data_IF_227320916447
#
_entry.id   IF_227320916447
#
_cell.length_a   1.000
_cell.length_b   1.000
_cell.length_c   1.000
_cell.angle_alpha   90.00
_cell.angle_beta   90.00
_cell.angle_gamma   90.00
#
_symmetry.space_group_name_H-M   'P 1'
#
loop_
_entity.id
_entity.type
_entity.pdbx_description
1 polymer ?
#
# COMPACT_ATOMS: atom_id res chain seq x y z
N UNK A 1 -25.99 1.49 25.27
CA UNK A 1 -25.61 2.05 26.25
C UNK A 1 -26.72 3.32 26.78
N UNK A 2 -26.95 3.09 28.30
CA UNK A 2 -28.26 3.01 28.97
C UNK A 2 -28.50 4.72 29.01
N UNK A 3 -27.15 5.88 29.25
CA UNK A 3 -27.05 6.57 29.67
C UNK A 3 -27.60 7.57 28.36
N UNK A 4 -27.09 7.41 27.26
CA UNK A 4 -27.54 8.28 26.06
C UNK A 4 -27.32 7.03 24.76
N UNK A 5 -28.67 7.15 23.96
CA UNK A 5 -28.52 6.03 22.96
C UNK A 5 -28.37 6.52 21.56
N UNK A 6 -27.67 7.70 21.86
CA UNK A 6 -27.29 8.20 20.41
C UNK A 6 -25.94 8.77 20.38
N UNK A 7 -25.28 8.03 21.37
CA UNK A 7 -23.63 8.20 21.51
C UNK A 7 -22.90 7.56 20.66
N UNK A 8 -22.00 8.14 19.82
CA UNK A 8 -20.75 7.56 19.34
C UNK A 8 -19.65 7.00 20.17
N UNK A 9 -19.19 5.98 20.28
CA UNK A 9 -18.19 5.37 21.25
C UNK A 9 -16.79 5.09 19.57
N UNK A 10 -16.05 5.92 19.72
CA UNK A 10 -14.76 6.32 18.73
C UNK A 10 -13.37 5.66 19.83
N UNK A 11 -12.92 4.44 19.04
CA UNK A 11 -11.45 4.30 19.62
C UNK A 11 -10.48 3.92 18.04
N UNK A 12 -9.51 4.04 19.09
CA UNK A 12 -8.27 3.54 17.97
C UNK A 12 -7.54 2.26 18.91
N UNK A 13 -7.55 1.05 18.77
CA UNK A 13 -6.74 -0.20 19.03
C UNK A 13 -5.21 -0.74 17.85
N UNK A 14 -4.16 -1.46 18.35
CA UNK A 14 -3.31 -1.88 17.50
C UNK A 14 -3.90 -3.09 16.76
N UNK A 15 -4.84 -3.55 17.05
CA UNK A 15 -5.43 -4.90 16.58
C UNK A 15 -6.80 -4.85 16.73
N UNK A 16 -7.46 -5.65 16.19
CA UNK A 16 -8.59 -5.78 15.76
C UNK A 16 -9.16 -7.04 17.11
N UNK A 17 -10.69 -7.19 17.43
CA UNK A 17 -10.58 -8.19 18.50
C UNK A 17 -9.96 -9.63 18.09
N UNK A 18 -9.42 -10.21 18.90
CA UNK A 18 -8.61 -11.74 18.86
C UNK A 18 -7.49 -12.08 20.06
N UNK A 19 -6.87 -12.89 19.72
CA UNK A 19 -5.51 -12.30 20.59
C UNK A 19 -4.47 -12.25 20.93
N UNK A 20 -4.55 -10.80 19.75
CA UNK A 20 -3.56 -9.46 20.19
C UNK A 20 -4.18 -8.46 20.49
N UNK A 21 -5.82 -8.42 20.59
CA UNK A 21 -6.31 -7.52 20.91
C UNK A 21 -5.87 -6.39 21.94
N UNK A 22 -5.25 -6.64 23.38
CA UNK A 22 -4.57 -5.64 24.04
C UNK A 22 -3.21 -6.06 23.79
N UNK A 23 -2.32 -5.80 22.92
CA UNK A 23 -1.38 -5.22 22.80
C UNK A 23 -1.05 -4.21 22.26
N UNK A 24 -0.14 -3.41 22.75
CA UNK A 24 0.25 -2.14 22.54
C UNK A 24 0.60 -1.77 20.95
N UNK A 25 0.50 -1.06 20.20
CA UNK A 25 0.58 -0.77 19.19
C UNK A 25 1.42 0.57 18.94
N UNK A 26 2.22 0.90 18.30
CA UNK A 26 2.53 2.26 17.75
C UNK A 26 2.78 2.28 16.36
N UNK A 27 3.26 3.24 15.43
CA UNK A 27 3.68 3.35 13.99
C UNK A 27 4.34 1.94 13.39
N UNK A 28 5.04 2.11 13.76
CA UNK A 28 6.41 0.90 13.21
C UNK A 28 5.52 -0.81 13.75
N UNK A 29 5.49 -0.67 14.55
CA UNK A 29 4.39 -1.91 15.06
C UNK A 29 3.47 -2.17 13.93
N UNK A 30 2.49 -1.16 13.65
CA UNK A 30 1.55 -1.53 12.88
C UNK A 30 1.73 -1.14 11.78
N UNK A 31 2.91 -1.02 10.62
CA UNK A 31 3.70 -1.17 9.70
C UNK A 31 3.97 -2.77 9.91
N UNK A 32 4.64 -2.94 10.47
CA UNK A 32 5.08 -4.36 10.35
C UNK A 32 3.93 -5.78 10.56
N UNK A 33 2.78 -5.38 11.48
CA UNK A 33 1.38 -6.24 11.31
C UNK A 33 0.90 -5.97 10.37
N UNK A 34 0.65 -4.90 9.64
CA UNK A 34 -0.06 -4.47 8.72
C UNK A 34 0.19 -4.99 7.41
N UNK A 35 1.89 -5.34 7.36
CA UNK A 35 2.44 -5.82 5.86
C UNK A 35 3.41 -4.80 5.20
N UNK A 36 2.87 -3.43 5.29
CA UNK A 36 3.81 -2.29 4.68
C UNK A 36 5.58 -2.48 4.98
N UNK A 37 5.96 -2.64 5.80
CA UNK A 37 7.28 -3.16 6.01
C UNK A 37 7.91 -4.59 5.75
N UNK A 38 7.36 -5.42 5.36
CA UNK A 38 7.58 -6.78 5.16
C UNK A 38 7.68 -6.29 2.90
N UNK A 39 6.84 -5.53 2.99
CA UNK A 39 7.07 -5.15 1.69
C UNK A 39 7.29 -3.76 0.47
N UNK A 40 7.80 -3.47 1.96
CA UNK A 40 8.83 -1.91 1.45
C UNK A 40 10.32 -1.80 1.22
N UNK A 41 11.05 -1.81 0.53
CA UNK A 41 12.49 -1.81 -0.22
C UNK A 41 12.68 -2.76 -1.00
N UNK A 42 14.12 -3.02 -1.38
CA UNK A 42 14.63 -3.88 -2.58
C UNK A 42 14.48 -5.61 -2.02
N UNK A 43 14.49 -6.23 -3.28
CA UNK A 43 14.47 -7.26 -2.84
C UNK A 43 15.72 -8.28 -1.89
N UNK A 44 16.64 -7.84 -1.75
CA UNK A 44 17.79 -8.14 -1.69
C UNK A 44 18.61 -7.42 -0.20
N UNK A 45 17.07 -6.71 0.20
CA UNK A 45 17.34 -5.59 1.77
C UNK A 45 16.66 -6.16 2.71
N UNK A 46 16.67 -5.42 3.53
CA UNK A 46 16.08 -5.65 4.94
C UNK A 46 14.31 -5.08 4.40
N UNK A 47 13.43 -5.37 5.32
CA UNK A 47 12.24 -4.96 5.29
C UNK A 47 12.45 -3.21 6.02
N UNK A 48 11.92 -2.50 5.21
CA UNK A 48 11.74 -1.29 5.56
C UNK A 48 10.15 -0.54 6.00
N UNK A 49 10.45 0.21 7.18
CA UNK A 49 9.38 1.25 7.36
C UNK A 49 9.30 2.41 6.25
N UNK A 50 8.28 2.72 6.39
CA UNK A 50 8.13 4.40 5.44
C UNK A 50 8.16 5.10 6.42
N UNK A 51 8.65 6.04 5.81
CA UNK A 51 8.49 7.40 6.38
C UNK A 51 7.14 8.33 6.47
N UNK A 52 6.44 8.27 5.79
CA UNK A 52 5.08 8.29 6.05
C UNK A 52 4.15 7.87 7.35
N UNK A 53 3.27 8.55 8.80
CA UNK A 53 2.49 7.47 9.75
C UNK A 53 1.37 7.14 8.84
N UNK A 54 1.36 5.70 8.10
CA UNK A 54 0.30 5.17 7.88
C UNK A 54 -0.19 4.76 8.55
N UNK A 55 0.59 4.01 9.63
CA UNK A 55 -0.46 3.22 11.09
C UNK A 55 -0.86 4.30 12.11
N UNK A 56 -0.20 5.49 12.29
CA UNK A 56 -1.04 6.66 13.43
C UNK A 56 -2.05 7.36 12.16
N UNK A 57 -1.85 8.25 11.12
CA UNK A 57 -2.59 9.01 10.74
C UNK A 57 -3.28 8.34 9.55
N UNK A 58 -3.09 7.33 9.64
CA UNK A 58 -3.86 6.46 8.52
C UNK A 58 -4.98 5.98 9.39
N UNK A 59 -4.57 5.31 10.48
CA UNK A 59 -5.94 4.82 11.67
C UNK A 59 -6.98 5.57 11.92
N UNK A 60 -6.03 7.02 11.83
CA UNK A 60 -7.27 7.89 12.70
C UNK A 60 -7.71 8.72 11.20
N UNK A 61 -7.56 8.75 9.87
CA UNK A 61 -8.58 9.16 8.78
C UNK A 61 -9.47 7.49 8.61
N UNK A 62 -9.41 6.45 8.94
CA UNK A 62 -10.03 5.35 8.59
C UNK A 62 -11.22 5.51 9.76
N UNK A 63 -10.59 6.06 11.08
CA UNK A 63 -11.67 6.22 12.08
C UNK A 63 -12.57 7.50 12.24
N UNK A 64 -12.12 8.73 11.58
CA UNK A 64 -12.22 9.73 11.03
C UNK A 64 -13.71 9.26 10.54
N UNK A 65 -13.47 8.33 9.09
CA UNK A 65 -14.68 8.23 8.21
C UNK A 65 -15.58 7.45 8.98
N UNK A 66 -15.05 6.73 9.74
CA UNK A 66 -16.28 5.95 10.57
C UNK A 66 -17.03 6.73 11.64
N UNK A 67 -16.57 7.66 11.91
CA UNK A 67 -17.60 8.77 12.96
C UNK A 67 -18.64 8.99 12.14
N UNK A 68 -17.89 10.28 10.96
CA UNK A 68 -18.67 10.22 9.54
C UNK A 68 -19.82 9.47 9.39
N UNK A 69 -19.63 8.11 9.00
CA UNK A 69 -20.67 7.09 8.58
C UNK A 69 -21.67 6.95 9.63
N UNK A 70 -20.59 6.96 11.00
CA UNK A 70 -22.24 6.88 12.18
C UNK A 70 -22.62 7.95 12.38
N UNK A 71 -21.97 9.15 12.32
CA UNK A 71 -23.00 10.50 12.62
C UNK A 71 -24.56 10.51 11.94
N UNK A 72 -24.25 9.96 9.92
CA UNK A 72 -24.67 10.34 9.33
C UNK A 72 -26.27 8.75 9.72
N UNK A 73 -25.74 7.50 9.82
CA UNK A 73 -26.50 6.58 10.29
C UNK A 73 -27.42 7.31 11.29
N UNK A 74 -26.71 8.00 12.20
CA UNK A 74 -27.37 7.87 13.33
C UNK A 74 -28.70 9.32 12.85
N UNK A 75 -28.91 10.02 11.86
CA UNK A 75 -29.37 10.76 11.75
C UNK A 75 -31.21 9.88 11.29
N UNK A 76 -30.53 8.83 10.70
CA UNK A 76 -31.92 8.03 10.48
C UNK A 76 -32.31 6.88 11.16
N UNK A 77 -31.49 6.80 11.97
CA UNK A 77 -31.66 5.18 13.57
C UNK A 77 -31.99 5.68 14.41
N UNK A 78 -31.69 7.77 14.99
CA UNK A 78 -31.74 7.60 16.40
C UNK A 78 -30.87 7.33 17.23
N UNK A 79 -30.42 6.20 16.59
CA UNK A 79 -29.00 5.46 17.34
C UNK A 79 -27.51 5.99 17.29
N UNK A 80 -26.45 6.03 18.65
CA UNK A 80 -25.31 6.06 18.38
C UNK A 80 -24.77 4.61 18.31
N UNK A 81 -23.62 4.54 17.74
CA UNK A 81 -22.69 3.18 18.06
C UNK A 81 -21.52 3.57 18.31
N UNK A 82 -20.67 1.93 18.26
CA UNK A 82 -19.05 1.76 18.78
C UNK A 82 -18.44 2.10 17.57
N UNK A 83 -17.50 2.81 16.87
CA UNK A 83 -16.79 2.85 15.95
C UNK A 83 -15.21 2.09 16.16
N UNK A 84 -14.47 1.59 15.66
CA UNK A 84 -13.30 0.76 16.45
C UNK A 84 -12.31 0.89 14.99
N UNK A 85 -11.28 1.39 14.88
CA UNK A 85 -10.27 1.81 13.74
C UNK A 85 -9.05 0.89 14.29
N UNK A 86 -8.93 -0.69 14.13
CA UNK A 86 -7.75 -1.54 14.32
C UNK A 86 -6.50 -0.34 13.55
N UNK A 87 -5.34 -0.34 13.72
CA UNK A 87 -4.48 -0.05 13.31
C UNK A 87 -3.61 -1.12 11.91
N UNK A 88 -3.48 -2.75 12.50
CA UNK A 88 -3.08 -2.94 11.39
C UNK A 88 -4.03 -3.70 10.25
N UNK A 89 -5.71 -3.15 10.58
CA UNK A 89 -6.55 -3.06 9.72
C UNK A 89 -6.33 -1.56 8.60
N UNK A 90 -5.62 -0.73 9.08
CA UNK A 90 -5.88 0.31 8.65
C UNK A 90 -4.68 0.44 7.41
N UNK A 91 -3.71 -0.32 8.14
CA UNK A 91 -2.29 -0.70 7.83
C UNK A 91 -2.31 -1.48 5.94
N UNK A 92 -3.23 -2.63 6.51
CA UNK A 92 -3.32 -3.58 5.34
C UNK A 92 -4.38 -3.00 4.72
N UNK A 93 -5.47 -2.38 4.65
CA UNK A 93 -6.03 -1.42 3.78
C UNK A 93 -5.26 -0.37 2.90
N UNK A 94 -4.03 0.32 3.17
CA UNK A 94 -3.56 1.07 2.18
C UNK A 94 -2.30 0.42 1.84
N UNK A 95 -1.91 -1.14 2.30
CA UNK A 95 -0.94 -2.14 1.04
C UNK A 95 -1.75 -2.49 0.29
N UNK A 96 -3.30 -2.55 -0.14
CA UNK A 96 -4.40 -3.03 -0.51
C UNK A 96 -3.59 -3.44 -2.18
N UNK A 97 -2.45 -3.15 -2.74
CA UNK A 97 -1.54 -3.30 -4.29
C UNK A 97 -0.88 -4.71 -3.95
N UNK A 98 -0.42 -4.69 -2.66
CA UNK A 98 0.29 -5.47 -2.30
C UNK A 98 -0.52 -6.57 -1.74
N UNK A 99 -1.40 -6.89 -0.97
CA UNK A 99 -2.57 -7.54 -0.61
C UNK A 99 -3.24 -8.23 -2.19
N UNK A 100 -3.73 -7.46 -2.98
CA UNK A 100 -3.98 -7.56 -4.26
C UNK A 100 -2.89 -8.67 -5.22
N UNK A 101 -1.38 -8.42 -4.51
CA UNK A 101 -0.25 -8.92 -5.60
C UNK A 101 -0.40 -11.07 -4.94
N UNK A 102 -0.43 -10.57 -3.66
CA UNK A 102 -0.56 -11.68 -2.00
C UNK A 102 -1.73 -12.38 -3.03
N UNK A 103 -3.10 -12.16 -3.09
CA UNK A 103 -4.08 -12.80 -4.12
C UNK A 103 -3.96 -13.61 -5.29
N UNK A 104 -3.39 -12.85 -6.39
CA UNK A 104 -3.02 -13.03 -7.01
C UNK A 104 -2.04 -14.41 -7.45
N UNK A 105 -1.00 -14.26 -6.50
CA UNK A 105 0.24 -15.17 -6.81
C UNK A 105 -0.04 -16.81 -5.89
N UNK A 106 -1.15 -16.43 -4.97
CA UNK A 106 -1.72 -17.59 -4.36
C UNK A 106 -2.73 -18.22 -5.63
N UNK A 107 -3.40 -18.07 -6.45
CA UNK A 107 -4.49 -17.81 -7.51
C UNK A 107 -3.64 -18.91 -8.33
N UNK A 108 -2.67 -18.24 -8.89
CA UNK A 108 -1.58 -18.62 -9.98
C UNK A 108 -1.01 -18.87 -10.17
N UNK A 109 -0.21 -18.83 -9.00
CA UNK A 109 1.40 -18.98 -8.75
C UNK A 109 2.80 -18.08 -9.42
N UNK A 110 2.00 -17.65 -9.78
CA UNK A 110 3.13 -16.83 -11.15
C UNK A 110 2.23 -15.22 -10.96
N UNK A 111 3.38 -14.27 -11.19
CA UNK A 111 3.08 -12.87 -11.24
C UNK A 111 3.84 -12.69 -12.36
N UNK A 112 4.48 -12.16 -13.70
CA UNK A 112 5.58 -11.60 -14.04
C UNK A 112 6.72 -10.48 -13.63
N UNK A 113 5.60 -9.44 -12.84
CA UNK A 113 6.37 -8.99 -11.85
C UNK A 113 7.26 -9.85 -10.58
N UNK A 114 6.88 -11.24 -10.39
CA UNK A 114 7.58 -11.71 -8.88
C UNK A 114 8.20 -13.24 -9.65
N UNK A 115 8.85 -13.44 -10.60
CA UNK A 115 9.43 -14.71 -11.11
C UNK A 115 9.98 -15.22 -10.18
N UNK A 116 10.24 -15.06 -9.28
CA UNK A 116 11.16 -16.42 -7.88
C UNK A 116 9.44 -16.90 -7.46
N UNK A 117 8.75 -16.13 -7.51
CA UNK A 117 7.59 -16.84 -6.95
C UNK A 117 6.63 -18.17 -7.53
N UNK A 118 6.81 -19.39 -6.55
CA UNK A 118 6.91 -19.04 -4.85
C UNK A 118 8.30 -19.99 -4.70
N UNK A 119 9.39 -20.23 -5.52
CA UNK A 119 10.60 -21.19 -4.56
C UNK A 119 11.57 -19.94 -4.25
N UNK A 120 11.07 -18.64 -4.28
CA UNK A 120 12.24 -17.39 -3.75
C UNK A 120 12.70 -17.50 -2.42
N UNK A 121 13.33 -16.67 -2.30
CA UNK A 121 13.69 -16.26 -0.42
C UNK A 121 11.87 -15.43 0.11
N UNK A 122 11.17 -15.37 -0.40
CA UNK A 122 10.18 -15.08 0.23
C UNK A 122 9.14 -15.89 0.50
N UNK A 123 9.25 -17.31 -0.20
CA UNK A 123 8.51 -18.38 0.12
C UNK A 123 6.90 -18.17 -0.10
N UNK A 124 5.93 -17.98 0.49
CA UNK A 124 4.78 -17.87 -0.47
C UNK A 124 4.61 -16.44 -0.09
N UNK A 125 5.06 -15.24 0.40
CA UNK A 125 4.65 -14.29 0.66
C UNK A 125 4.91 -13.37 -0.95
N UNK A 126 4.12 -12.19 -0.76
CA UNK A 126 4.17 -11.31 -1.86
C UNK A 126 6.04 -10.86 -1.85
N UNK A 127 6.86 -10.45 -2.93
CA UNK A 127 8.34 -10.22 -2.09
C UNK A 127 7.97 -8.13 -2.17
N UNK A 128 9.06 -8.39 -1.71
CA UNK A 128 10.02 -6.44 -1.63
C UNK A 128 9.94 -6.30 -3.39
N UNK A 129 9.33 -5.58 -4.48
CA UNK A 129 9.89 -5.03 -5.63
C UNK A 129 10.49 -3.21 -5.79
N UNK A 130 11.42 -3.03 -4.23
CA UNK A 130 12.02 -1.68 -4.58
C UNK A 130 11.16 -0.90 -5.07
N UNK A 131 11.26 -0.25 -6.44
CA UNK A 131 10.80 0.77 -7.36
C UNK A 131 9.64 0.36 -8.38
N UNK A 132 9.89 -0.93 -8.76
CA UNK A 132 8.95 -1.44 -9.36
C UNK A 132 7.50 -1.51 -9.16
N UNK A 133 6.79 -0.71 -10.19
CA UNK A 133 5.28 -0.38 -9.67
C UNK A 133 4.41 -1.98 -9.81
N UNK A 134 3.97 -2.77 -8.86
CA UNK A 134 3.14 -3.78 -8.32
C UNK A 134 1.36 -3.27 -9.29
N UNK A 135 1.71 -2.15 -10.18
CA UNK A 135 0.03 -2.05 -10.73
C UNK A 135 -0.40 -2.92 -12.00
N UNK A 136 0.88 -3.36 -12.84
CA UNK A 136 0.74 -4.28 -14.11
C UNK A 136 0.77 -3.37 -15.04
N UNK A 137 1.95 -2.15 -14.54
CA UNK A 137 2.05 -1.11 -15.82
C UNK A 137 3.62 -0.62 -15.77
N UNK A 138 4.16 -0.96 -16.48
CA UNK A 138 6.08 -0.90 -16.54
C UNK A 138 6.06 1.03 -15.46
N UNK A 139 6.99 0.76 -14.39
CA UNK A 139 7.20 2.23 -13.63
C UNK A 139 8.20 1.76 -12.85
N UNK A 140 9.41 3.06 -13.22
CA UNK A 140 10.44 2.79 -12.24
C UNK A 140 10.96 4.21 -11.98
N UNK A 141 11.90 4.00 -10.63
CA UNK A 141 12.57 5.48 -10.80
C UNK A 141 14.33 5.22 -11.10
N UNK A 142 14.14 6.21 -12.20
CA UNK A 142 15.50 6.12 -13.21
C UNK A 142 16.21 7.49 -12.51
N UNK A 143 17.53 7.15 -12.96
CA UNK A 143 18.20 8.60 -12.49
C UNK A 143 17.72 9.38 -13.74
N UNK A 144 18.42 10.46 -13.15
CA UNK A 144 18.67 11.90 -13.79
C UNK A 144 19.98 12.30 -13.82
N UNK A 145 20.11 13.56 -14.84
CA UNK A 145 21.41 13.81 -14.82
C UNK A 145 21.92 14.48 -13.76
N UNK A 146 22.88 14.26 -12.94
CA UNK A 146 23.59 14.84 -12.04
C UNK A 146 23.57 13.62 -10.63
N UNK A 147 23.14 12.86 -11.11
CA UNK A 147 22.75 11.91 -9.60
C UNK A 147 23.86 11.35 -9.00
N UNK A 148 25.37 11.67 -8.91
CA UNK A 148 26.04 11.43 -8.87
C UNK A 148 26.28 12.43 -7.94
N UNK A 149 25.78 13.32 -7.65
CA UNK A 149 25.90 14.85 -6.55
C UNK A 149 24.86 15.14 -5.82
N UNK A 150 23.79 15.07 -6.39
CA UNK A 150 22.24 15.32 -6.11
C UNK A 150 21.76 14.04 -6.00
N UNK A 151 21.07 14.00 -4.34
CA UNK A 151 20.50 12.34 -3.61
C UNK A 151 19.79 12.59 -4.76
N UNK A 152 18.79 13.66 -4.67
CA UNK A 152 17.45 14.07 -5.18
C UNK A 152 16.94 13.88 -6.60
N UNK A 153 18.19 13.60 -7.65
CA UNK A 153 18.21 13.70 -8.99
C UNK A 153 17.46 12.44 -9.33
N UNK A 154 16.51 12.36 -8.89
CA UNK A 154 15.42 10.75 -9.58
C UNK A 154 14.49 11.19 -10.04
N UNK A 155 13.63 10.61 -10.88
CA UNK A 155 12.28 10.91 -11.56
C UNK A 155 11.29 9.13 -11.30
N UNK A 156 10.36 9.32 -11.01
CA UNK A 156 9.29 8.21 -11.11
C UNK A 156 9.04 8.43 -12.64
N UNK A 157 9.09 7.01 -13.08
CA UNK A 157 9.09 7.01 -14.71
C UNK A 157 7.56 5.82 -14.78
N UNK A 158 6.68 6.11 -15.29
CA UNK A 158 5.11 5.18 -15.16
C UNK A 158 4.65 5.89 -16.94
N UNK A 159 4.77 5.05 -17.57
CA UNK A 159 3.74 4.85 -19.28
C UNK A 159 2.57 3.91 -19.09
N UNK A 160 1.81 4.44 -19.74
CA UNK A 160 0.74 3.61 -20.63
C UNK A 160 0.70 3.64 -22.01
N UNK A 161 -0.12 2.51 -22.50
CA UNK A 161 0.24 2.29 -24.18
C UNK A 161 0.07 3.36 -24.76
N UNK A 162 -1.71 4.46 -24.37
CA UNK A 162 -1.81 5.95 -24.92
C UNK A 162 -1.05 6.95 -24.69
N UNK A 163 0.42 7.02 -24.54
CA UNK A 163 0.76 8.14 -23.96
C UNK A 163 2.38 7.46 -24.35
N UNK A 164 2.55 6.33 -24.69
CA UNK A 164 4.16 5.66 -25.32
C UNK A 164 4.43 6.24 -26.67
N UNK A 165 4.00 6.68 -27.39
CA UNK A 165 4.78 7.17 -29.00
C UNK A 165 4.77 9.16 -28.50
N UNK A 166 4.24 9.31 -27.22
CA UNK A 166 4.69 10.49 -26.92
C UNK A 166 6.03 10.88 -26.06
N UNK A 167 6.03 9.44 -25.38
CA UNK A 167 7.49 9.44 -24.91
C UNK A 167 8.39 8.63 -25.67
N UNK A 168 8.41 8.32 -26.62
CA UNK A 168 8.80 7.63 -27.84
C UNK A 168 9.72 9.17 -28.72
N UNK A 169 8.89 10.03 -28.66
CA UNK A 169 9.52 11.60 -29.57
C UNK A 169 10.18 12.43 -28.68
N UNK A 170 9.66 12.23 -27.17
CA UNK A 170 10.28 13.27 -26.31
C UNK A 170 12.09 12.14 -26.08
N UNK A 171 12.11 10.97 -25.83
CA UNK A 171 13.26 11.11 -25.80
C UNK A 171 14.29 10.28 -26.90
N UNK A 172 13.52 10.96 -28.18
CA UNK A 172 14.53 10.84 -29.53
C UNK A 172 14.55 9.59 -30.05
N UNK A 173 13.66 8.50 -29.66
CA UNK A 173 13.88 7.40 -30.24
C UNK A 173 12.19 6.74 -30.73
N UNK A 174 11.61 7.53 -31.78
CA UNK A 174 10.31 7.23 -32.20
C UNK A 174 10.31 6.00 -32.84
N UNK A 175 11.00 5.21 -33.32
CA UNK A 175 11.36 3.50 -33.47
C UNK A 175 10.80 2.95 -32.59
N UNK A 176 10.81 3.23 -31.52
CA UNK A 176 10.63 2.10 -30.38
C UNK A 176 8.70 1.75 -30.57
N UNK A 177 7.97 3.00 -31.15
CA UNK A 177 6.42 2.93 -31.11
C UNK A 177 5.97 1.82 -31.54
N UNK A 178 6.37 1.08 -32.92
CA UNK A 178 6.54 0.21 -33.37
C UNK A 178 6.89 -1.06 -33.50
N UNK A 179 7.97 -0.95 -32.20
CA UNK A 179 9.05 -2.30 -32.12
C UNK A 179 8.37 -3.44 -30.96
N UNK A 180 8.20 -4.74 -31.30
CA UNK A 180 7.29 -5.59 -30.56
C UNK A 180 7.97 -5.89 -29.04
N UNK A 181 9.16 -5.45 -28.92
CA UNK A 181 10.03 -5.25 -27.52
C UNK A 181 9.64 -4.22 -26.61
N UNK A 182 8.81 -3.95 -27.21
CA UNK A 182 8.10 -2.75 -26.19
C UNK A 182 6.93 -2.61 -26.20
N UNK A 183 6.00 -3.58 -26.75
CA UNK A 183 4.48 -3.35 -27.03
C UNK A 183 4.12 -4.29 -25.96
#
# INVERSE_FOLDING_TARGET
>A
NSWNPRMIVASVKGFGPGPYEDCKVYENVAQCAGGSASTTGFDDGPPLVTGAQIGDSGTGLHLALGIVAALYQRTHSGRGQKVLAPMQDAVLNLCRVKLRDQQRLERTHTLHEFPQYPDGKFGDAVPRAGNASGGGQPGSILKCKGWETDPNAYIYFITQSAVWPAVCQVIGEPGWIDDEAYA
#
